data_IF_319050630377
#
_entry.id   IF_319050630377
#
_cell.length_a   1.000
_cell.length_b   1.000
_cell.length_c   1.000
_cell.angle_alpha   90.00
_cell.angle_beta   90.00
_cell.angle_gamma   90.00
#
_symmetry.space_group_name_H-M   'P 1'
#
loop_
_entity.id
_entity.type
_entity.pdbx_description
1 polymer ?
#
# COMPACT_ATOMS: atom_id res chain seq x y z
N UNK A 1 28.39 -12.21 8.65
CA UNK A 1 27.85 -13.30 8.21
C UNK A 1 27.20 -12.80 6.58
N UNK A 2 27.78 -12.68 5.55
CA UNK A 2 27.18 -12.72 4.30
C UNK A 2 26.01 -13.58 3.85
N UNK A 3 24.80 -12.41 4.13
CA UNK A 3 23.41 -13.28 3.67
C UNK A 3 23.43 -12.98 2.50
N UNK A 4 23.50 -13.80 1.18
CA UNK A 4 23.34 -13.47 0.08
C UNK A 4 22.21 -13.96 -0.48
N UNK A 5 21.78 -12.79 -0.92
CA UNK A 5 20.13 -12.28 -1.63
C UNK A 5 20.25 -12.90 -3.10
N UNK A 6 19.51 -13.89 -3.33
CA UNK A 6 18.81 -14.34 -4.81
C UNK A 6 17.78 -13.41 -5.44
N UNK A 7 17.86 -12.72 -6.00
CA UNK A 7 17.10 -11.72 -7.00
C UNK A 7 16.54 -12.78 -7.90
N UNK A 8 14.83 -13.04 -8.08
CA UNK A 8 14.82 -13.49 -9.12
C UNK A 8 13.19 -12.55 -9.80
N UNK A 9 13.34 -12.49 -11.08
CA UNK A 9 12.33 -11.64 -12.21
C UNK A 9 11.35 -12.67 -12.83
N UNK A 10 11.87 -13.99 -12.82
CA UNK A 10 11.07 -14.86 -13.93
C UNK A 10 9.76 -14.93 -12.74
N UNK A 11 8.66 -15.06 -13.86
CA UNK A 11 7.40 -15.11 -13.33
C UNK A 11 6.77 -16.67 -13.06
N UNK A 12 7.61 -17.52 -13.48
CA UNK A 12 7.20 -18.94 -13.33
C UNK A 12 8.05 -19.41 -11.56
N UNK A 13 9.24 -18.85 -11.19
CA UNK A 13 10.03 -18.75 -10.48
C UNK A 13 9.44 -17.71 -9.19
N UNK A 14 8.86 -16.71 -9.62
CA UNK A 14 8.29 -15.41 -8.70
C UNK A 14 6.89 -16.65 -7.93
N UNK A 15 6.82 -17.07 -8.97
CA UNK A 15 4.85 -18.16 -8.92
C UNK A 15 5.60 -19.35 -7.63
N UNK A 16 6.27 -20.41 -8.19
CA UNK A 16 7.26 -21.18 -7.32
C UNK A 16 7.40 -20.55 -6.14
N UNK A 17 7.99 -19.56 -5.69
CA UNK A 17 8.63 -18.87 -4.14
C UNK A 17 7.58 -18.99 -3.36
N UNK A 18 6.74 -17.50 -4.12
CA UNK A 18 5.26 -17.12 -3.21
C UNK A 18 4.14 -18.07 -3.09
N UNK A 19 3.71 -19.00 -3.88
CA UNK A 19 2.83 -20.19 -4.11
C UNK A 19 2.87 -21.73 -3.63
N UNK A 20 3.91 -21.81 -4.58
CA UNK A 20 4.12 -23.61 -4.79
C UNK A 20 4.47 -24.24 -3.64
N UNK A 21 5.90 -23.91 -3.48
CA UNK A 21 6.94 -23.76 -2.03
C UNK A 21 6.77 -22.43 -0.93
N UNK A 22 5.51 -22.33 -0.64
CA UNK A 22 5.26 -21.50 0.40
C UNK A 22 5.84 -21.93 1.84
N UNK A 23 5.88 -23.40 1.92
CA UNK A 23 6.33 -23.88 3.20
C UNK A 23 7.85 -23.77 3.46
N UNK A 24 8.32 -23.64 1.99
CA UNK A 24 9.64 -23.92 2.54
C UNK A 24 10.51 -21.61 2.04
N UNK A 25 9.44 -21.26 1.56
CA UNK A 25 9.96 -19.84 1.89
C UNK A 25 8.58 -18.97 2.49
N UNK A 26 8.02 -18.95 3.47
CA UNK A 26 7.57 -18.46 4.68
C UNK A 26 8.30 -17.27 5.34
N UNK A 27 9.59 -16.78 5.10
CA UNK A 27 9.85 -16.01 6.74
C UNK A 27 10.23 -14.54 5.47
N UNK A 28 10.42 -13.91 6.24
CA UNK A 28 11.19 -11.97 5.77
C UNK A 28 12.57 -11.66 6.26
N UNK A 29 12.87 -10.87 5.90
CA UNK A 29 13.97 -9.99 6.60
C UNK A 29 13.58 -9.79 7.93
N UNK A 30 14.51 -9.74 8.76
CA UNK A 30 14.09 -9.21 10.64
C UNK A 30 15.15 -8.05 10.56
N UNK A 31 14.79 -7.56 11.30
CA UNK A 31 15.85 -6.24 11.77
C UNK A 31 16.08 -7.02 13.14
N UNK A 32 17.11 -6.55 14.21
CA UNK A 32 17.55 -7.04 15.48
C UNK A 32 16.08 -6.22 16.18
N UNK A 33 15.87 -4.95 16.04
CA UNK A 33 15.13 -4.43 16.93
C UNK A 33 13.43 -5.32 17.12
N UNK A 34 12.81 -5.79 15.85
CA UNK A 34 11.36 -6.41 15.29
C UNK A 34 11.17 -7.53 16.31
N UNK A 35 11.77 -8.13 17.26
CA UNK A 35 11.62 -9.01 18.31
C UNK A 35 11.66 -10.68 17.84
N UNK A 36 11.58 -11.38 18.23
CA UNK A 36 11.47 -12.55 17.58
C UNK A 36 10.17 -13.38 17.00
N UNK A 37 10.38 -13.38 15.40
CA UNK A 37 9.20 -13.36 14.73
C UNK A 37 7.96 -14.92 14.70
N UNK A 38 8.32 -15.87 15.37
CA UNK A 38 7.66 -16.60 15.83
C UNK A 38 7.08 -16.35 17.60
N UNK A 39 7.77 -16.29 18.46
CA UNK A 39 7.71 -16.43 19.64
C UNK A 39 7.09 -14.67 20.20
N UNK A 40 7.76 -13.85 19.60
CA UNK A 40 7.64 -12.36 20.31
C UNK A 40 6.20 -12.24 20.47
N UNK A 41 5.10 -11.77 21.52
CA UNK A 41 3.77 -11.87 21.76
C UNK A 41 4.00 -10.11 21.09
N UNK A 42 4.28 -9.42 20.72
CA UNK A 42 4.19 -8.18 20.23
C UNK A 42 4.61 -8.09 18.93
N UNK A 43 4.90 -9.23 18.04
CA UNK A 43 5.11 -9.32 16.74
C UNK A 43 3.98 -8.92 16.13
N UNK A 44 4.23 -8.10 15.19
CA UNK A 44 3.19 -7.68 14.00
C UNK A 44 2.92 -9.16 12.84
N UNK A 45 1.76 -8.80 12.21
CA UNK A 45 1.32 -9.51 11.54
C UNK A 45 2.29 -9.58 10.09
N UNK A 46 2.99 -8.77 9.73
CA UNK A 46 3.92 -8.49 8.43
C UNK A 46 5.34 -9.49 8.94
N UNK A 47 5.76 -8.96 9.60
CA UNK A 47 6.69 -9.75 10.41
C UNK A 47 6.96 -11.43 11.17
N UNK A 48 5.74 -11.39 11.69
CA UNK A 48 5.41 -12.92 12.39
C UNK A 48 5.74 -13.94 11.03
N UNK A 49 5.89 -14.89 11.98
CA UNK A 49 6.21 -16.72 10.92
C UNK A 49 5.89 -17.36 11.67
N UNK A 50 5.79 -18.68 10.85
CA UNK A 50 4.84 -19.95 10.84
C UNK A 50 3.81 -19.94 11.97
N UNK A 51 3.36 -20.66 12.38
CA UNK A 51 1.88 -20.70 13.20
C UNK A 51 1.79 -19.48 13.87
N UNK A 52 2.31 -18.40 14.12
CA UNK A 52 2.27 -17.27 14.62
C UNK A 52 1.44 -16.45 13.51
N UNK A 53 2.09 -16.69 12.31
CA UNK A 53 1.87 -15.66 11.45
C UNK A 53 0.44 -16.67 10.90
N UNK A 54 0.18 -17.80 10.75
CA UNK A 54 -1.09 -18.28 10.65
C UNK A 54 -2.44 -18.10 11.30
N UNK A 55 -1.72 -17.74 12.68
CA UNK A 55 -2.92 -17.76 13.69
C UNK A 55 -3.46 -15.73 13.23
N UNK A 56 -2.49 -14.99 13.43
CA UNK A 56 -2.77 -13.70 13.38
C UNK A 56 -3.29 -13.34 12.09
N UNK A 57 -2.97 -14.15 11.10
CA UNK A 57 -3.37 -13.40 9.28
C UNK A 57 -5.29 -14.47 9.71
N UNK A 58 -5.21 -15.70 10.13
CA UNK A 58 -6.64 -16.21 10.75
C UNK A 58 -7.72 -15.16 11.69
N UNK A 59 -6.93 -14.42 12.40
CA UNK A 59 -7.99 -13.42 12.94
C UNK A 59 -8.43 -12.62 12.65
N UNK A 60 -7.18 -11.84 11.46
CA UNK A 60 -7.44 -10.55 11.05
C UNK A 60 -8.24 -10.23 9.61
N UNK A 61 -8.04 -11.52 8.87
CA UNK A 61 -8.86 -11.58 7.49
C UNK A 61 -9.65 -11.49 7.76
N UNK A 62 -11.33 -11.86 8.29
CA UNK A 62 -12.53 -11.84 8.02
C UNK A 62 -12.58 -10.40 8.49
N UNK A 63 -11.63 -8.84 9.00
CA UNK A 63 -12.11 -7.73 8.52
C UNK A 63 -12.11 -7.32 7.53
N UNK A 64 -11.35 -7.78 6.72
CA UNK A 64 -11.33 -7.23 5.66
C UNK A 64 -12.19 -7.91 4.05
N UNK A 65 -13.20 -9.04 4.98
CA UNK A 65 -14.13 -9.50 3.74
C UNK A 65 -15.82 -8.70 3.16
N UNK A 66 -15.74 -8.66 1.90
CA UNK A 66 -16.88 -7.51 1.46
C UNK A 66 -17.54 -7.28 2.18
N UNK A 67 -18.44 -7.72 3.16
CA UNK A 67 -19.50 -7.77 3.62
C UNK A 67 -18.68 -6.66 5.42
N UNK A 68 -17.72 -7.06 5.63
CA UNK A 68 -17.36 -5.74 6.47
C UNK A 68 -16.79 -4.33 5.26
N UNK A 69 -15.98 -4.40 4.35
CA UNK A 69 -16.05 -3.66 3.67
C UNK A 69 -16.87 -2.56 3.56
N UNK A 70 -18.25 -2.90 3.44
CA UNK A 70 -19.35 -2.72 2.59
C UNK A 70 -19.48 -1.28 4.21
N UNK A 71 -19.93 -1.72 5.21
CA UNK A 71 -19.39 -1.00 6.82
C UNK A 71 -18.64 0.03 6.72
N UNK A 72 -17.39 -0.39 6.52
CA UNK A 72 -16.80 0.69 6.01
C UNK A 72 -16.36 1.68 5.30
N UNK A 73 -16.99 1.73 4.71
CA UNK A 73 -17.37 2.30 3.13
C UNK A 73 -17.77 3.28 3.71
N UNK A 74 -18.93 4.88 4.20
CA UNK A 74 -18.98 5.40 4.94
C UNK A 74 -17.81 6.22 5.58
N UNK A 75 -16.99 5.87 6.60
CA UNK A 75 -16.20 6.00 6.73
C UNK A 75 -14.61 6.78 6.10
N UNK A 76 -14.60 5.69 5.31
CA UNK A 76 -13.62 6.01 3.85
C UNK A 76 -14.28 7.20 3.15
N UNK A 77 -15.40 7.52 3.09
CA UNK A 77 -15.91 8.10 1.89
C UNK A 77 -15.90 9.39 2.81
N UNK A 78 -16.17 9.55 4.20
CA UNK A 78 -16.57 10.61 5.15
C UNK A 78 -14.95 11.45 4.83
N UNK A 79 -13.94 10.82 5.11
CA UNK A 79 -12.36 10.99 5.02
C UNK A 79 -12.27 12.00 3.41
N UNK A 80 -12.71 11.32 2.38
CA UNK A 80 -12.55 11.76 1.12
C UNK A 80 -13.37 13.16 1.05
N UNK A 81 -14.45 13.16 1.84
CA UNK A 81 -15.46 14.63 1.48
C UNK A 81 -14.51 15.39 1.94
N UNK A 82 -13.95 15.26 3.33
CA UNK A 82 -13.07 16.21 4.25
C UNK A 82 -11.69 16.52 3.62
N UNK A 83 -11.13 15.68 2.63
CA UNK A 83 -10.12 15.81 1.87
C UNK A 83 -10.64 17.26 1.06
N UNK A 84 -11.94 16.39 0.28
CA UNK A 84 -11.90 17.97 -1.19
C UNK A 84 -12.44 19.17 -0.07
N UNK A 85 -12.68 19.43 1.05
CA UNK A 85 -12.87 20.49 1.47
C UNK A 85 -11.62 21.37 1.39
N UNK A 86 -10.72 20.31 2.25
CA UNK A 86 -9.37 21.29 2.04
C UNK A 86 -9.16 21.49 1.22
N UNK A 87 -9.09 20.97 -0.09
CA UNK A 87 -8.54 20.30 -1.28
C UNK A 87 -9.48 22.18 -2.06
N UNK A 88 -10.84 22.42 -2.00
CA UNK A 88 -11.45 23.57 -2.55
C UNK A 88 -10.64 25.12 -0.99
N UNK A 89 -10.37 24.67 0.00
CA UNK A 89 -9.85 26.33 0.45
C UNK A 89 -8.65 26.38 -0.04
N UNK A 90 -7.77 25.25 -0.21
CA UNK A 90 -6.31 25.61 -0.26
C UNK A 90 -6.12 26.04 -2.30
N UNK A 91 -7.42 25.35 -3.06
CA UNK A 91 -7.07 25.99 -4.32
C UNK A 91 -7.99 27.23 -4.78
N UNK A 92 -8.52 27.74 -3.54
CA UNK A 92 -9.15 29.20 -3.97
C UNK A 92 -8.14 29.97 -4.05
N UNK A 93 -8.67 30.77 -5.49
CA UNK A 93 -8.02 31.68 -6.30
C UNK A 93 -6.57 31.21 -6.99
N UNK A 94 -7.21 29.73 -7.58
CA UNK A 94 -6.25 29.08 -8.70
C UNK A 94 -5.29 28.53 -7.79
N UNK A 95 -4.31 28.52 -6.87
CA UNK A 95 -3.21 27.99 -6.11
C UNK A 95 -3.12 26.42 -6.74
N UNK A 96 -1.64 26.45 -6.74
CA UNK A 96 -1.18 24.61 -6.92
C UNK A 96 -1.55 24.20 -5.68
N UNK A 97 -1.35 23.08 -5.47
CA UNK A 97 -1.27 21.84 -4.22
C UNK A 97 -0.26 20.67 -4.43
N UNK A 98 0.52 20.26 -3.36
CA UNK A 98 1.21 19.18 -3.83
C UNK A 98 0.14 17.99 -3.29
N UNK A 99 -0.33 17.03 -4.38
CA UNK A 99 -1.33 16.19 -4.37
C UNK A 99 -0.63 14.99 -3.04
N UNK A 100 0.79 14.66 -3.39
CA UNK A 100 1.52 13.66 -2.55
C UNK A 100 0.90 13.82 -0.89
N UNK A 101 1.23 15.24 -0.68
CA UNK A 101 0.60 15.67 0.48
C UNK A 101 -0.72 15.60 1.31
N UNK A 102 -1.93 15.44 0.43
CA UNK A 102 -3.47 15.41 0.76
C UNK A 102 -3.42 13.88 0.49
N UNK A 103 -2.96 13.09 -0.46
CA UNK A 103 -3.32 11.60 -0.19
C UNK A 103 -2.33 11.16 0.61
N UNK A 104 -1.23 11.36 1.51
CA UNK A 104 -0.65 10.65 2.90
C UNK A 104 -1.68 11.38 3.82
N UNK A 105 -2.34 12.59 3.82
CA UNK A 105 -3.46 12.89 4.79
C UNK A 105 -4.71 11.79 4.90
N UNK A 106 -4.84 12.30 3.67
CA UNK A 106 -6.31 11.20 3.37
C UNK A 106 -6.30 9.95 3.75
N UNK A 107 -5.17 8.93 3.19
CA UNK A 107 -4.59 7.55 3.39
C UNK A 107 -4.42 7.32 5.17
N UNK A 108 -3.37 8.12 5.83
CA UNK A 108 -3.30 8.06 7.23
C UNK A 108 -4.77 8.07 7.83
N UNK A 109 -5.82 9.39 7.52
CA UNK A 109 -7.10 9.55 7.91
C UNK A 109 -8.02 8.31 8.04
N UNK A 110 -7.80 7.63 6.99
CA UNK A 110 -8.47 6.13 6.87
C UNK A 110 -8.06 5.24 7.67
N UNK A 111 -6.87 5.08 8.04
CA UNK A 111 -6.60 4.20 8.51
C UNK A 111 -6.60 4.29 10.35
N UNK A 112 -6.74 5.78 10.28
CA UNK A 112 -6.59 6.56 11.63
C UNK A 112 -7.88 6.09 12.19
N UNK A 113 -8.93 6.02 11.62
CA UNK A 113 -10.56 6.20 11.48
C UNK A 113 -10.78 4.78 11.90
N UNK A 114 -10.51 3.71 10.88
CA UNK A 114 -10.85 2.37 10.54
C UNK A 114 -10.29 1.14 11.68
N UNK A 115 -8.57 1.59 11.75
CA UNK A 115 -7.87 0.84 12.54
C UNK A 115 -7.09 1.66 14.22
N UNK A 116 -7.14 2.67 14.19
CA UNK A 116 -6.81 3.14 15.58
C UNK A 116 -7.70 3.90 16.21
N UNK A 117 -9.05 3.45 15.30
CA UNK A 117 -10.10 4.51 16.54
C UNK A 117 -10.28 6.08 16.41
N UNK A 118 -9.87 6.53 15.80
CA UNK A 118 -9.74 8.09 15.62
C UNK A 118 -11.32 8.42 15.25
N UNK A 119 -11.38 9.44 16.39
CA UNK A 119 -12.29 10.23 16.01
C UNK A 119 -12.61 11.52 15.23
N UNK A 120 -13.72 11.33 14.50
CA UNK A 120 -13.97 12.09 13.37
C UNK A 120 -12.20 12.33 12.46
N UNK A 121 -11.86 13.22 11.80
CA UNK A 121 -11.19 13.20 10.68
C UNK A 121 -9.80 14.38 11.43
N UNK A 122 -8.49 14.06 11.02
CA UNK A 122 -7.43 14.91 11.67
C UNK A 122 -6.72 14.87 10.76
N UNK A 123 -6.96 15.19 9.24
CA UNK A 123 -6.65 15.66 8.26
C UNK A 123 -5.46 17.13 8.46
N UNK A 124 -4.42 17.25 8.06
CA UNK A 124 -3.97 18.48 8.22
C UNK A 124 -3.48 19.04 9.82
N UNK A 125 -4.25 18.24 10.75
CA UNK A 125 -3.94 18.00 12.41
C UNK A 125 -2.99 17.11 13.02
N UNK A 126 -2.87 16.06 12.13
CA UNK A 126 -2.81 14.93 13.07
C UNK A 126 -0.85 14.69 12.91
N UNK A 127 -0.17 14.83 14.25
CA UNK A 127 1.50 15.04 14.52
C UNK A 127 2.06 13.56 14.24
N UNK A 128 1.54 12.75 13.82
CA UNK A 128 1.87 11.28 13.63
C UNK A 128 2.27 11.30 11.72
N UNK A 129 1.46 12.14 11.22
CA UNK A 129 1.96 12.45 9.58
C UNK A 129 3.55 12.57 9.31
N UNK A 130 4.32 13.45 10.24
CA UNK A 130 5.79 13.73 10.37
C UNK A 130 6.14 12.50 10.34
N UNK A 131 6.43 11.37 11.33
CA UNK A 131 6.29 10.20 11.86
C UNK A 131 6.39 9.23 10.47
N UNK A 132 5.26 9.05 9.78
CA UNK A 132 4.34 8.28 8.95
C UNK A 132 5.45 8.64 7.73
N UNK A 133 5.64 10.00 7.30
CA UNK A 133 6.94 10.00 6.45
C UNK A 133 8.61 9.67 6.12
N UNK A 134 8.67 9.86 7.74
CA UNK A 134 9.99 9.53 7.60
C UNK A 134 9.94 7.45 7.60
N UNK A 135 9.25 7.42 7.88
CA UNK A 135 8.94 5.53 8.29
C UNK A 135 8.92 5.49 6.19
N UNK A 136 7.97 6.13 5.60
CA UNK A 136 7.74 5.35 4.43
C UNK A 136 8.39 6.47 3.12
N UNK A 137 8.73 7.39 2.97
CA UNK A 137 9.73 8.28 2.21
C UNK A 137 11.34 9.38 2.43
N UNK A 138 11.54 9.28 3.53
CA UNK A 138 12.69 10.08 3.30
C UNK A 138 13.73 9.31 2.87
N UNK A 139 15.08 10.83 2.50
CA UNK A 139 16.37 9.65 1.61
C UNK A 139 16.93 9.55 3.09
N UNK A 140 17.98 8.69 2.87
CA UNK A 140 19.11 8.20 3.65
C UNK A 140 19.77 9.25 3.99
N UNK A 141 20.09 10.35 3.80
CA UNK A 141 21.20 11.42 3.70
C UNK A 141 20.98 12.35 4.83
N UNK A 142 19.03 12.45 5.52
CA UNK A 142 18.97 13.75 6.14
C UNK A 142 18.62 12.91 7.91
N UNK A 143 18.49 12.08 7.92
CA UNK A 143 17.98 10.93 9.19
C UNK A 143 19.81 10.62 9.87
N UNK A 144 20.09 11.79 10.26
CA UNK A 144 20.86 11.43 11.51
C UNK A 144 20.28 11.07 13.08
N UNK A 145 19.45 10.73 13.42
CA UNK A 145 18.32 10.07 13.87
C UNK A 145 17.43 9.10 14.21
N UNK A 146 18.39 7.51 14.26
CA UNK A 146 18.21 6.59 14.81
C UNK A 146 18.77 5.43 15.31
N UNK A 147 19.83 6.66 16.31
CA UNK A 147 20.55 5.60 17.28
C UNK A 147 19.14 4.86 18.34
N UNK A 148 18.80 3.50 18.50
CA UNK A 148 18.83 3.26 19.84
C UNK A 148 16.97 3.40 19.81
N UNK A 149 16.39 2.61 19.43
CA UNK A 149 15.00 2.69 20.44
C UNK A 149 13.77 3.88 20.70
N UNK A 150 12.75 3.61 19.78
CA UNK A 150 11.69 4.26 20.65
C UNK A 150 10.88 3.33 19.97
N UNK A 151 10.65 1.98 19.52
CA UNK A 151 9.08 1.64 19.48
C UNK A 151 8.87 0.22 20.39
N UNK A 152 9.10 -0.05 21.48
CA UNK A 152 8.69 -1.00 22.82
C UNK A 152 7.27 0.09 23.04
N UNK A 153 7.60 1.50 23.03
CA UNK A 153 6.01 2.35 23.89
C UNK A 153 4.88 2.48 23.27
N UNK A 154 5.24 2.23 21.38
CA UNK A 154 4.54 2.84 20.72
C UNK A 154 3.30 1.95 20.84
N UNK A 155 3.14 0.81 21.01
CA UNK A 155 2.53 -0.57 21.02
C UNK A 155 1.25 -0.47 22.70
N UNK A 156 2.25 0.29 23.24
CA UNK A 156 1.56 0.57 24.92
C UNK A 156 0.89 1.59 25.17
N UNK A 157 1.21 2.80 24.37
CA UNK A 157 0.46 3.89 24.70
C UNK A 157 -0.83 4.31 23.83
N UNK A 158 -0.35 3.41 22.74
CA UNK A 158 -2.43 2.94 21.89
C UNK A 158 -3.17 2.46 23.05
N UNK A 159 -2.87 1.55 23.43
CA UNK A 159 -3.81 1.04 24.31
C UNK A 159 -4.64 1.49 25.19
N UNK A 160 -3.81 2.35 25.90
CA UNK A 160 -4.41 3.22 27.03
C UNK A 160 -5.23 3.94 26.35
N UNK A 161 -5.59 4.98 25.04
CA UNK A 161 -6.40 5.50 25.42
C UNK A 161 -7.31 5.10 24.70
N UNK A 162 -7.31 3.80 23.91
CA UNK A 162 -8.45 2.92 23.06
C UNK A 162 -9.69 2.57 23.71
N UNK A 163 -10.21 2.77 25.21
CA UNK A 163 -11.16 1.68 25.34
C UNK A 163 -11.59 2.68 26.86
N UNK A 164 -11.76 4.28 26.71
CA UNK A 164 -12.62 5.22 26.95
C UNK A 164 -13.09 5.65 25.83
N UNK A 165 -14.16 6.28 25.73
CA UNK A 165 -15.90 7.23 25.51
C UNK A 165 -16.31 6.97 24.16
N UNK A 166 -17.50 7.88 23.85
CA UNK A 166 -18.43 6.88 23.45
C UNK A 166 -19.00 7.06 21.99
N UNK A 167 -19.45 6.53 21.46
CA UNK A 167 -20.13 7.05 19.62
C UNK A 167 -20.90 7.82 19.87
N UNK A 168 -19.94 9.11 18.96
CA UNK A 168 -20.98 9.66 18.13
C UNK A 168 -20.04 10.52 17.29
N UNK A 169 -19.56 10.26 15.69
CA UNK A 169 -19.15 11.10 14.90
C UNK A 169 -20.24 11.50 13.70
N UNK A 170 -19.80 13.14 13.75
CA UNK A 170 -21.26 13.71 13.09
C UNK A 170 -20.73 13.03 11.58
N UNK A 171 -21.85 12.97 10.58
CA UNK A 171 -21.43 12.72 9.12
C UNK A 171 -21.38 14.03 8.39
N UNK A 172 -20.56 14.15 7.14
CA UNK A 172 -20.75 15.31 6.16
C UNK A 172 -21.26 14.89 5.44
N UNK A 173 -22.00 16.23 4.76
CA UNK A 173 -23.22 15.46 3.80
C UNK A 173 -22.41 16.01 2.07
N UNK A 174 -22.43 15.12 1.73
CA UNK A 174 -22.14 15.12 0.08
C UNK A 174 -22.96 14.00 -1.14
N UNK A 175 -22.89 14.35 -2.48
CA UNK A 175 -23.46 13.50 -2.72
C UNK A 175 -22.86 11.98 -2.83
N UNK A 176 -23.52 10.95 -2.54
CA UNK A 176 -22.97 9.58 -1.84
C UNK A 176 -22.79 8.90 -2.85
N UNK A 177 -21.89 8.16 -3.06
CA UNK A 177 -21.42 6.95 -3.52
C UNK A 177 -21.65 5.56 -3.65
N UNK A 178 -22.49 4.86 -3.95
CA UNK A 178 -23.14 3.52 -3.17
C UNK A 178 -21.73 2.32 -3.59
N UNK A 179 -21.57 1.51 -2.36
CA UNK A 179 -20.74 0.69 -2.40
C UNK A 179 -21.26 -0.27 -3.86
N UNK A 180 -22.25 -0.61 -4.50
CA UNK A 180 -22.10 -1.13 -5.89
C UNK A 180 -22.29 -0.21 -6.84
N UNK A 181 -22.02 1.10 -6.86
CA UNK A 181 -21.98 1.98 -7.93
C UNK A 181 -20.23 1.51 -8.05
N UNK A 182 -19.47 2.02 -6.87
CA UNK A 182 -17.57 1.65 -6.56
C UNK A 182 -17.18 0.01 -7.22
N UNK A 183 -18.05 -0.55 -7.56
CA UNK A 183 -17.41 -2.13 -8.42
C UNK A 183 -18.31 -2.04 -9.47
N UNK A 184 -18.56 -0.83 -9.94
CA UNK A 184 -19.20 -1.00 -11.23
C UNK A 184 -18.11 0.47 -12.34
N UNK A 185 -16.92 0.73 -11.44
CA UNK A 185 -16.11 1.88 -11.94
C UNK A 185 -15.22 0.97 -12.69
N UNK A 186 -15.51 -0.17 -13.86
CA UNK A 186 -14.32 -1.00 -14.55
C UNK A 186 -12.87 -0.43 -14.94
N UNK A 187 -13.16 0.61 -15.35
CA UNK A 187 -12.36 1.63 -16.50
C UNK A 187 -10.96 2.43 -14.92
N UNK A 188 -12.06 2.61 -13.91
CA UNK A 188 -11.13 2.99 -12.89
C UNK A 188 -10.18 2.11 -12.11
N UNK A 189 -10.85 0.85 -12.31
CA UNK A 189 -10.18 -0.47 -11.94
C UNK A 189 -8.87 -0.84 -13.01
N UNK A 190 -8.99 -0.53 -14.09
CA UNK A 190 -7.92 -0.78 -15.26
C UNK A 190 -6.87 0.99 -14.97
N UNK A 191 -7.42 1.53 -14.63
CA UNK A 191 -6.53 2.88 -14.30
C UNK A 191 -5.62 2.81 -13.19
N UNK A 192 -5.77 1.84 -12.28
CA UNK A 192 -5.32 1.67 -10.70
C UNK A 192 -4.80 0.71 -11.00
N UNK A 193 -4.72 -0.37 -11.50
CA UNK A 193 -3.61 -1.79 -12.13
C UNK A 193 -3.06 -0.70 -12.65
N UNK A 194 -2.81 -0.72 -14.20
CA UNK A 194 -2.34 0.05 -14.63
C UNK A 194 -0.99 1.00 -13.83
N UNK A 195 -1.21 2.00 -12.49
CA UNK A 195 -0.57 2.63 -12.14
C UNK A 195 0.34 1.53 -10.72
N UNK A 196 -0.35 1.22 -10.62
CA UNK A 196 0.28 -0.37 -9.80
C UNK A 196 1.43 -0.95 -10.37
N UNK A 197 1.24 -1.41 -11.81
CA UNK A 197 1.79 -2.05 -12.78
C UNK A 197 3.14 -1.42 -12.71
N UNK A 198 3.37 0.13 -13.35
CA UNK A 198 4.06 0.79 -13.27
C UNK A 198 4.66 1.74 -12.32
N UNK A 199 3.81 1.76 -11.30
CA UNK A 199 4.54 2.17 -9.87
C UNK A 199 4.27 1.42 -8.75
N UNK A 200 4.82 -0.11 -9.07
CA UNK A 200 4.53 -0.74 -7.17
C UNK A 200 5.04 0.18 -6.11
N UNK A 201 4.31 -0.07 -5.20
CA UNK A 201 4.44 0.78 -3.93
C UNK A 201 5.81 0.11 -3.25
N UNK A 202 5.02 -1.12 -2.89
CA UNK A 202 5.99 -2.27 -1.37
C UNK A 202 6.49 -3.20 -2.21
N UNK A 203 7.71 -3.20 -2.94
CA UNK A 203 8.43 -3.87 -3.75
C UNK A 203 9.31 -5.24 -2.69
N UNK A 204 9.72 -4.42 -1.51
CA UNK A 204 10.01 -5.36 -0.58
C UNK A 204 9.52 -6.50 -0.14
N UNK A 205 7.88 -5.89 -0.19
CA UNK A 205 6.63 -7.10 0.85
C UNK A 205 7.02 -8.23 0.39
N UNK A 206 7.39 -8.33 -1.13
CA UNK A 206 7.63 -9.57 -2.02
C UNK A 206 8.83 -10.48 -1.93
N UNK A 207 9.97 -10.04 -0.96
CA UNK A 207 10.63 -11.00 -0.24
C UNK A 207 10.60 -12.32 0.69
N UNK A 208 11.23 -13.08 0.28
CA UNK A 208 10.44 -14.43 1.21
C UNK A 208 12.30 -14.97 1.94
N UNK A 209 12.28 -15.60 2.93
CA UNK A 209 13.28 -16.28 3.51
C UNK A 209 12.90 -17.76 2.98
N UNK A 210 14.39 -18.52 2.80
CA UNK A 210 14.20 -19.58 2.84
C UNK A 210 14.25 -20.23 4.07
N UNK A 211 13.35 -21.18 4.37
CA UNK A 211 13.65 -22.12 6.17
C UNK A 211 13.83 -23.44 5.66
N UNK A 212 13.71 -23.87 4.99
CA UNK A 212 13.95 -25.42 4.27
C UNK A 212 14.97 -25.55 3.21
N UNK A 213 16.26 -26.51 3.00
CA UNK A 213 16.74 -26.61 1.88
C UNK A 213 15.78 -27.26 1.06
N UNK A 214 15.94 -26.25 -0.49
CA UNK A 214 14.93 -26.97 -1.83
C UNK A 214 15.76 -26.44 -2.58
N UNK A 215 15.46 -27.23 -3.71
CA UNK A 215 15.68 -26.28 -5.05
C UNK A 215 14.51 -25.25 -5.90
N UNK A 216 14.81 -23.97 -6.39
CA UNK A 216 14.05 -23.64 -7.25
C UNK A 216 14.62 -23.53 -8.62
N UNK A 217 13.80 -23.87 -9.34
CA UNK A 217 14.21 -24.57 -11.10
C UNK A 217 15.88 -25.46 -10.66
N UNK A 218 17.17 -25.21 -11.62
CA UNK A 218 17.81 -25.72 -11.30
C UNK A 218 19.12 -25.69 -9.77
N UNK A 219 18.54 -24.53 -9.44
CA UNK A 219 19.50 -24.08 -7.79
C UNK A 219 19.25 -24.50 -6.46
N UNK A 220 19.94 -24.97 -5.96
CA UNK A 220 19.89 -25.52 -4.65
C UNK A 220 19.78 -24.10 -3.62
N UNK A 221 18.53 -24.30 -2.75
CA UNK A 221 18.57 -23.01 -2.04
C UNK A 221 18.67 -23.94 -0.45
N UNK A 222 20.04 -23.18 0.31
CA UNK A 222 20.26 -23.24 1.47
C UNK A 222 18.97 -22.38 2.51
N UNK A 223 18.76 -22.84 3.63
CA UNK A 223 17.94 -22.52 4.93
C UNK A 223 18.64 -21.33 5.23
N UNK A 224 18.05 -20.10 5.01
CA UNK A 224 18.78 -18.66 5.74
C UNK A 224 18.57 -17.77 4.26
N UNK A 225 19.34 -18.39 2.74
CA UNK A 225 19.13 -17.32 1.92
C UNK A 225 17.64 -16.83 1.73
N UNK A 226 17.94 -15.44 1.36
CA UNK A 226 17.01 -14.10 1.09
C UNK A 226 16.34 -14.55 -0.48
N UNK A 227 15.31 -14.45 -0.89
CA UNK A 227 14.99 -14.06 -2.08
C UNK A 227 14.06 -12.88 -2.38
N UNK A 228 14.99 -12.48 -3.40
CA UNK A 228 13.84 -11.00 -3.13
C UNK A 228 13.65 -10.95 -4.87
N UNK A 229 12.21 -10.80 -4.92
CA UNK A 229 11.67 -10.52 -6.50
C UNK A 229 11.08 -9.30 -6.69
N UNK A 230 12.27 -8.85 -7.43
CA UNK A 230 12.34 -8.02 -8.50
C UNK A 230 10.85 -7.33 -9.22
N UNK A 231 9.85 -6.70 -8.39
CA UNK A 231 8.26 -6.15 -8.91
C UNK A 231 8.91 -5.23 -9.72
N UNK A 232 9.70 -4.47 -9.62
CA UNK A 232 9.99 -3.45 -11.25
C UNK A 232 9.73 -4.25 -12.57
N UNK A 233 11.47 -5.14 -11.96
CA UNK A 233 11.09 -5.79 -13.75
C UNK A 233 10.46 -6.57 -13.93
N UNK A 234 9.27 -7.72 -13.49
CA UNK A 234 8.45 -8.12 -13.74
C UNK A 234 7.29 -7.65 -14.40
N UNK A 235 7.49 -6.29 -13.55
CA UNK A 235 5.81 -5.70 -14.21
C UNK A 235 6.30 -4.79 -14.99
N UNK A 236 7.67 -4.56 -15.61
CA UNK A 236 7.72 -3.98 -17.13
C UNK A 236 8.41 -4.90 -18.39
N UNK A 237 8.53 -5.91 -17.69
CA UNK A 237 9.35 -7.02 -18.73
C UNK A 237 8.37 -6.77 -20.17
N UNK A 238 9.06 -6.79 -21.36
CA UNK A 238 8.32 -6.73 -22.42
C UNK A 238 7.72 -8.07 -23.20
N UNK A 239 8.92 -9.27 -22.08
CA UNK A 239 8.46 -10.50 -22.73
C UNK A 239 6.65 -10.76 -22.27
N UNK A 240 6.35 -10.37 -20.96
CA UNK A 240 5.29 -10.27 -20.26
C UNK A 240 4.02 -9.16 -20.62
N UNK A 241 4.56 -8.01 -20.99
CA UNK A 241 3.77 -7.09 -21.17
C UNK A 241 3.36 -6.20 -22.44
N UNK A 242 4.39 -6.98 -23.56
CA UNK A 242 4.61 -6.78 -24.72
C UNK A 242 5.84 -5.23 -24.95
N UNK A 243 5.56 -5.07 -25.88
CA UNK A 243 6.46 -4.17 -26.62
C UNK A 243 6.42 -2.42 -25.92
N UNK A 244 5.16 -2.24 -26.02
CA UNK A 244 4.53 -1.28 -24.61
C UNK A 244 4.49 -1.47 -23.17
N UNK A 245 5.31 -2.22 -22.91
CA UNK A 245 5.56 -2.39 -21.11
C UNK A 245 5.99 -1.11 -20.33
N UNK A 246 6.54 -0.20 -21.17
CA UNK A 246 6.82 0.92 -19.75
C UNK A 246 5.67 2.15 -20.31
N UNK A 247 4.18 1.79 -21.08
CA UNK A 247 3.11 2.73 -21.17
C UNK A 247 2.52 2.72 -20.77
N UNK A 248 1.86 3.91 -20.10
CA UNK A 248 0.78 4.00 -19.09
C UNK A 248 -0.57 3.76 -20.22
N UNK A 249 -1.02 2.40 -20.58
CA UNK A 249 -2.44 2.07 -21.18
C UNK A 249 -3.17 1.00 -20.07
N UNK A 250 -4.27 1.64 -19.35
CA UNK A 250 -5.04 0.77 -18.44
C UNK A 250 -5.82 -0.31 -19.50
N UNK A 251 -6.15 -0.21 -21.14
CA UNK A 251 -7.20 -0.50 -21.62
C UNK A 251 -6.44 -2.25 -21.52
N UNK A 252 -5.15 -2.20 -21.13
CA UNK A 252 -4.43 -3.57 -21.43
C UNK A 252 -5.78 -4.70 -20.46
N UNK A 253 -6.01 -4.20 -19.61
CA UNK A 253 -6.66 -4.52 -18.16
C UNK A 253 -8.07 -5.04 -19.16
N UNK A 254 -8.61 -4.51 -20.29
CA UNK A 254 -10.15 -5.30 -20.07
C UNK A 254 -11.10 -6.09 -21.01
N UNK A 255 -9.31 -6.65 -21.38
CA UNK A 255 -9.07 -8.06 -22.13
C UNK A 255 -9.39 -9.47 -20.65
N UNK A 256 -8.47 -10.36 -21.50
CA UNK A 256 -7.93 -11.88 -21.24
C UNK A 256 -6.67 -11.42 -20.48
N UNK A 257 -6.36 -11.44 -19.38
CA UNK A 257 -5.31 -11.27 -18.47
C UNK A 257 -4.58 -12.74 -18.24
N UNK A 258 -4.69 -13.96 -19.14
CA UNK A 258 -3.95 -15.28 -18.80
C UNK A 258 -2.59 -15.03 -18.60
N UNK A 259 -1.88 -14.11 -19.52
CA UNK A 259 -0.70 -13.67 -19.20
C UNK A 259 -0.33 -13.33 -17.88
N UNK A 260 -0.71 -12.39 -17.16
CA UNK A 260 -0.35 -11.84 -15.53
C UNK A 260 -0.47 -12.80 -14.35
N UNK A 261 -1.20 -14.26 -14.75
CA UNK A 261 -1.56 -15.11 -13.58
C UNK A 261 -0.57 -15.85 -13.35
N UNK A 262 0.71 -15.92 -13.76
CA UNK A 262 1.56 -16.81 -13.26
C UNK A 262 2.56 -15.50 -12.63
N UNK A 263 2.30 -15.00 -11.65
CA UNK A 263 3.18 -14.15 -11.03
C UNK A 263 4.15 -12.81 -11.42
N UNK A 264 3.75 -12.64 -12.83
CA UNK A 264 3.83 -11.46 -13.63
C UNK A 264 3.32 -10.08 -13.23
N UNK A 265 1.79 -9.97 -12.58
CA UNK A 265 1.49 -8.76 -11.83
C UNK A 265 1.25 -9.36 -10.34
N UNK A 266 2.11 -8.33 -9.71
CA UNK A 266 1.73 -8.71 -7.60
C UNK A 266 2.42 -7.63 -7.26
N UNK A 267 1.65 -6.20 -7.23
CA UNK A 267 1.13 -5.22 -6.78
C UNK A 267 0.89 -5.26 -5.58
N UNK A 268 0.11 -6.50 -5.06
CA UNK A 268 -0.12 -6.73 -3.46
C UNK A 268 0.16 -8.02 -3.04
N UNK A 269 1.65 -8.25 -3.44
CA UNK A 269 2.20 -9.58 -3.38
C UNK A 269 1.21 -10.71 -4.08
N UNK A 270 1.66 -11.69 -3.80
CA UNK A 270 0.55 -13.42 -4.37
C UNK A 270 1.02 -14.80 -3.08
N UNK A 271 0.51 -15.17 -3.26
CA UNK A 271 -0.29 -16.90 -2.50
C UNK A 271 -0.58 -16.47 -1.16
N UNK A 272 -0.45 -17.12 0.34
CA UNK A 272 -1.09 -16.65 1.36
C UNK A 272 -0.30 -15.49 2.09
N UNK A 273 0.65 -15.08 1.52
CA UNK A 273 1.48 -13.62 2.29
C UNK A 273 0.89 -12.51 1.83
N UNK A 274 -0.21 -12.82 0.84
CA UNK A 274 -0.78 -11.47 -0.17
C UNK A 274 -1.27 -10.67 0.68
N UNK A 275 -1.58 -8.98 0.28
CA UNK A 275 -1.44 -8.27 1.06
C UNK A 275 -3.32 -8.25 1.49
N UNK A 276 -3.38 -8.14 3.09
CA UNK A 276 -4.82 -8.90 3.63
C UNK A 276 -5.49 -7.59 3.34
N UNK A 277 -5.19 -6.10 3.05
CA UNK A 277 -5.90 -4.78 3.06
C UNK A 277 -6.11 -4.32 1.51
N UNK A 278 -5.18 -5.30 0.68
CA UNK A 278 -5.85 -5.42 -0.79
C UNK A 278 -6.96 -4.70 -1.37
N UNK A 279 -8.43 -4.97 -0.81
CA UNK A 279 -10.18 -5.10 -1.13
C UNK A 279 -10.21 -3.19 -0.64
N UNK A 280 -9.54 -2.93 0.54
CA UNK A 280 -9.79 -1.87 1.29
C UNK A 280 -8.99 -0.97 0.28
N UNK A 281 -7.46 -1.00 0.22
CA UNK A 281 -6.83 -0.03 -1.07
C UNK A 281 -7.36 -0.10 -1.87
N UNK A 282 -7.99 -0.69 -2.83
CA UNK A 282 -9.17 -0.63 -4.22
C UNK A 282 -10.25 0.28 -3.88
N UNK A 283 -11.04 -0.24 -2.64
CA UNK A 283 -12.11 0.43 -2.27
C UNK A 283 -11.89 1.95 -1.54
N UNK A 284 -10.93 2.55 -1.27
CA UNK A 284 -10.53 4.00 -1.00
C UNK A 284 -10.11 5.05 -1.88
N UNK A 285 -9.30 3.96 -2.74
CA UNK A 285 -8.34 4.60 -3.90
C UNK A 285 -9.47 4.66 -4.91
N UNK A 286 -10.42 3.75 -5.21
CA UNK A 286 -11.74 4.12 -5.98
C UNK A 286 -12.86 5.32 -5.39
N UNK A 287 -13.13 5.65 -4.26
CA UNK A 287 -13.90 6.53 -3.65
C UNK A 287 -13.25 7.76 -3.79
N UNK A 288 -11.73 8.16 -3.12
CA UNK A 288 -11.40 8.92 -3.31
C UNK A 288 -11.44 9.65 -5.28
N UNK A 289 -10.54 9.00 -6.36
CA UNK A 289 -10.42 9.51 -7.51
C UNK A 289 -12.13 9.51 -8.18
N UNK A 290 -13.03 9.06 -7.49
CA UNK A 290 -14.41 9.24 -7.80
C UNK A 290 -15.06 10.35 -7.48
N UNK A 291 -14.80 10.85 -6.28
CA UNK A 291 -15.03 12.43 -5.70
C UNK A 291 -13.96 13.34 -6.32
N UNK A 292 -13.24 12.78 -6.89
CA UNK A 292 -11.88 14.08 -7.00
C UNK A 292 -12.46 14.28 -8.57
N UNK A 293 -12.50 13.21 -9.33
CA UNK A 293 -13.14 13.33 -10.79
C UNK A 293 -14.06 13.85 -11.04
N UNK A 294 -14.94 13.74 -10.19
CA UNK A 294 -16.35 14.34 -10.71
C UNK A 294 -16.24 15.68 -10.03
N UNK A 295 -15.56 16.19 -9.61
CA UNK A 295 -15.24 17.61 -9.02
C UNK A 295 -14.74 18.29 -9.88
N UNK A 296 -13.08 18.31 -10.25
CA UNK A 296 -11.75 18.15 -10.70
C UNK A 296 -11.57 17.84 -12.37
N UNK A 297 -10.86 18.23 -13.29
CA UNK A 297 -9.76 18.14 -14.09
C UNK A 297 -8.33 18.65 -13.13
N UNK A 298 -7.55 17.64 -13.60
CA UNK A 298 -5.86 18.06 -13.01
C UNK A 298 -5.09 18.61 -13.94
N UNK A 299 -4.32 19.31 -14.03
CA UNK A 299 -3.51 20.16 -14.68
C UNK A 299 -1.76 19.72 -13.93
N UNK A 300 -0.65 19.34 -14.38
CA UNK A 300 0.54 19.48 -14.01
C UNK A 300 0.42 20.99 -13.36
N UNK A 301 0.88 21.22 -12.00
CA UNK A 301 1.61 22.51 -11.66
C UNK A 301 2.75 23.08 -12.50
N UNK A 302 3.26 23.90 -12.10
CA UNK A 302 4.60 24.72 -12.77
C UNK A 302 5.62 24.08 -12.05
N UNK A 303 5.78 23.99 -11.14
CA UNK A 303 6.65 23.05 -10.18
C UNK A 303 6.77 21.76 -10.34
N UNK A 304 6.01 21.07 -10.65
CA UNK A 304 5.36 19.18 -10.83
C UNK A 304 7.08 19.11 -12.05
N UNK A 305 7.84 17.82 -11.20
CA UNK A 305 8.59 17.25 -12.27
C UNK A 305 8.13 15.93 -13.36
N UNK A 306 8.50 16.57 -14.52
CA UNK A 306 7.72 15.55 -15.28
C UNK A 306 9.27 15.28 -16.10
N UNK A 307 9.84 13.59 -16.30
CA UNK A 307 8.91 12.56 -15.26
C UNK A 307 9.60 12.82 -13.52
N UNK A 308 8.63 12.69 -12.93
CA UNK A 308 8.50 12.24 -11.51
C UNK A 308 9.37 12.22 -11.12
N UNK A 309 10.25 12.56 -9.90
CA UNK A 309 11.49 11.71 -9.23
C UNK A 309 10.69 11.09 -8.15
N UNK A 310 11.61 9.70 -8.42
CA UNK A 310 10.68 8.46 -7.08
C UNK A 310 11.88 8.81 -6.31
N UNK A 311 11.42 8.55 -4.86
CA UNK A 311 11.70 8.44 -3.56
C UNK A 311 11.70 7.57 -2.77
N UNK A 312 11.75 6.53 -1.75
CA UNK A 312 11.40 5.91 -0.99
C UNK A 312 12.14 5.27 -0.35
N UNK A 313 11.39 4.64 1.00
CA UNK A 313 11.95 3.39 2.17
C UNK A 313 10.89 2.23 2.21
N UNK A 314 10.38 2.00 2.80
CA UNK A 314 9.36 1.30 2.64
C UNK A 314 8.47 1.05 1.88
N UNK A 315 8.18 2.25 0.91
CA UNK A 315 7.39 2.08 -0.37
C UNK A 315 8.04 3.27 -1.17
N UNK A 316 7.60 2.75 -2.44
CA UNK A 316 8.07 4.15 -3.19
C UNK A 316 6.93 5.00 -3.88
N UNK A 317 7.72 6.21 -3.73
CA UNK A 317 6.35 7.82 -4.02
C UNK A 317 7.41 8.66 -4.66
N UNK A 318 6.64 9.74 -5.53
CA UNK A 318 7.44 11.11 -6.06
C UNK A 318 7.90 11.14 -4.57
N UNK A 319 9.05 12.55 -5.19
CA UNK A 319 8.90 13.44 -3.86
C UNK A 319 8.20 14.45 -3.75
N UNK A 320 7.67 14.97 -5.33
CA UNK A 320 6.23 15.90 -5.20
C UNK A 320 5.44 15.47 -6.13
N UNK A 321 4.05 16.33 -5.94
CA UNK A 321 3.54 15.87 -7.59
C UNK A 321 2.74 17.56 -7.00
N UNK A 322 2.76 18.46 -7.69
CA UNK A 322 2.17 19.83 -7.82
C UNK A 322 1.08 19.46 -8.64
N UNK A 323 -0.05 20.15 -8.81
CA UNK A 323 -0.94 20.54 -9.64
C UNK A 323 -1.93 21.48 -9.77
N UNK A 324 -2.78 22.11 -10.36
CA UNK A 324 -3.70 22.97 -10.54
C UNK A 324 -4.86 22.14 -11.16
N UNK A 325 -5.88 22.36 -9.69
CA UNK A 325 -7.32 21.52 -10.06
C UNK A 325 -7.88 22.40 -10.53
N UNK A 326 -9.20 22.34 -11.54
CA UNK A 326 -9.73 22.84 -12.45
C UNK A 326 -11.00 22.32 -12.00
N UNK A 327 -12.18 23.32 -11.49
CA UNK A 327 -13.67 22.61 -11.00
C UNK A 327 -14.12 22.48 -12.24
N UNK A 328 -14.53 20.93 -12.36
CA UNK A 328 -15.55 20.90 -13.51
C UNK A 328 -16.89 21.41 -13.35
N UNK A 329 -17.26 21.76 -14.93
CA UNK A 329 -18.70 22.27 -14.92
C UNK A 329 -19.86 21.77 -14.67
#
# INVERSE_FOLDING_TARGET
>A
MDKRTLVISDPDLVHEVLVKQYDNFYGRKTNPIDGDPDKDKRINLFNAQGFRWKRLRAISSPTFSNGNLRKLKDTVEDCAIELLRHIEEQTAGGQQIDMLEFYQEFTLDVIGRLAMGQIGSQQFRNPMLKHVKAVFGENRTKSTFLIGGIVPAFAQFFRFFMLKLPRSGQRVSGPEISFDQLTKLKYLDCVIKETLRLYPLATLGNSRKCMRATQLGNVSIEPGTMIQVDTWTVHTDPSIWGADAESFRPERWEGSTEQHKSGGYIPFGLGPRQCIGMRLAYMEEKLLLAHLLRKYTFQPGARTRIPLKLVGRATTQPDSVWMHLKARE
#
